data_IF_379898291071
#
_entry.id   IF_379898291071
#
_cell.length_a   1.000
_cell.length_b   1.000
_cell.length_c   1.000
_cell.angle_alpha   90.00
_cell.angle_beta   90.00
_cell.angle_gamma   90.00
#
_symmetry.space_group_name_H-M   'P 1'
#
loop_
_entity.id
_entity.type
_entity.pdbx_description
1 polymer ?
#
# COMPACT_ATOMS: atom_id res chain seq x y z
N UNK A 1 -52.94 -7.37 -42.34
CA UNK A 1 -51.47 -6.56 -42.09
C UNK A 1 -51.20 -6.49 -40.93
N UNK A 2 -49.96 -7.44 -40.66
CA UNK A 2 -48.73 -6.93 -40.34
C UNK A 2 -48.85 -6.18 -39.44
N UNK A 3 -48.43 -5.66 -37.99
CA UNK A 3 -47.22 -6.94 -37.61
C UNK A 3 -46.19 -5.72 -36.87
N UNK A 4 -46.41 -5.78 -35.97
CA UNK A 4 -45.00 -5.18 -35.01
C UNK A 4 -44.81 -4.48 -33.46
N UNK A 5 -45.43 -5.18 -32.82
CA UNK A 5 -44.94 -5.01 -31.43
C UNK A 5 -43.65 -5.29 -30.90
N UNK A 6 -42.69 -3.66 -30.90
CA UNK A 6 -41.20 -4.00 -30.39
C UNK A 6 -41.10 -4.49 -29.29
N UNK A 7 -40.67 -5.91 -29.23
CA UNK A 7 -40.01 -6.33 -27.74
C UNK A 7 -38.53 -6.08 -28.21
N UNK A 8 -38.60 -4.80 -27.26
CA UNK A 8 -37.48 -4.09 -26.83
C UNK A 8 -36.62 -5.36 -25.63
N UNK A 9 -35.75 -6.23 -26.51
CA UNK A 9 -35.08 -6.65 -25.60
C UNK A 9 -34.26 -6.56 -24.28
N UNK A 10 -34.86 -7.37 -23.60
CA UNK A 10 -34.37 -7.51 -21.82
C UNK A 10 -32.54 -6.97 -21.99
N UNK A 11 -32.32 -6.38 -22.35
CA UNK A 11 -30.50 -5.62 -21.96
C UNK A 11 -30.37 -6.24 -20.82
N UNK A 12 -29.83 -7.10 -20.94
CA UNK A 12 -28.56 -7.13 -19.88
C UNK A 12 -27.89 -6.02 -18.64
N UNK A 13 -29.17 -5.61 -17.86
CA UNK A 13 -29.12 -5.14 -16.57
C UNK A 13 -28.64 -5.41 -15.39
N UNK A 14 -28.77 -6.65 -15.12
CA UNK A 14 -29.63 -7.11 -13.84
C UNK A 14 -28.45 -8.45 -13.16
N UNK A 15 -27.08 -7.77 -13.49
CA UNK A 15 -25.76 -8.23 -12.70
C UNK A 15 -24.98 -7.89 -11.75
N UNK A 16 -25.54 -6.80 -11.92
CA UNK A 16 -25.09 -6.35 -10.08
C UNK A 16 -26.13 -6.66 -9.12
N UNK A 17 -26.42 -7.89 -9.21
CA UNK A 17 -27.31 -8.85 -7.86
C UNK A 17 -26.78 -8.31 -7.00
N UNK A 18 -27.88 -7.11 -6.11
CA UNK A 18 -27.74 -6.92 -4.87
C UNK A 18 -26.43 -7.08 -3.89
N UNK A 19 -25.41 -6.93 -4.17
CA UNK A 19 -24.18 -7.17 -3.38
C UNK A 19 -24.19 -6.41 -1.93
N UNK A 20 -24.98 -7.59 -1.06
CA UNK A 20 -25.26 -7.19 0.68
C UNK A 20 -23.95 -7.39 0.99
N UNK A 21 -23.64 -5.80 1.56
CA UNK A 21 -22.56 -5.66 2.96
C UNK A 21 -22.91 -6.03 4.33
N UNK A 22 -22.27 -6.98 4.63
CA UNK A 22 -22.31 -7.12 5.87
C UNK A 22 -21.13 -6.36 7.05
N UNK A 23 -21.80 -5.65 8.57
CA UNK A 23 -21.22 -4.98 9.17
C UNK A 23 -20.37 -5.53 10.57
N UNK A 24 -19.21 -5.57 10.65
CA UNK A 24 -19.01 -6.39 11.95
C UNK A 24 -18.21 -4.96 12.94
N UNK A 25 -18.64 -4.98 14.17
CA UNK A 25 -17.59 -4.49 14.91
C UNK A 25 -16.83 -5.58 15.53
N UNK A 26 -15.47 -4.68 15.04
CA UNK A 26 -14.39 -5.88 15.07
C UNK A 26 -13.30 -4.95 15.52
N UNK A 27 -11.67 -5.05 16.88
CA UNK A 27 -10.45 -4.69 16.24
C UNK A 27 -9.36 -5.60 15.66
N UNK A 28 -9.19 -5.03 14.77
CA UNK A 28 -8.24 -5.83 13.91
C UNK A 28 -7.07 -5.59 14.54
N UNK A 29 -6.73 -5.32 15.39
CA UNK A 29 -5.27 -5.13 16.34
C UNK A 29 -5.18 -6.46 17.34
N UNK A 30 -6.28 -7.33 17.22
CA UNK A 30 -6.13 -8.50 18.26
C UNK A 30 -6.50 -9.60 16.98
N UNK A 31 -6.42 -9.58 15.84
CA UNK A 31 -6.31 -10.05 14.57
C UNK A 31 -7.95 -10.40 13.87
N UNK A 32 -8.02 -11.23 12.82
CA UNK A 32 -9.56 -11.37 11.80
C UNK A 32 -10.07 -11.88 12.42
N UNK A 33 -11.25 -12.43 12.47
CA UNK A 33 -12.23 -13.34 13.11
C UNK A 33 -13.01 -14.34 11.43
N UNK A 34 -11.84 -14.40 10.95
CA UNK A 34 -12.06 -15.17 10.32
C UNK A 34 -11.44 -16.72 9.14
N UNK A 35 -12.32 -17.73 8.33
CA UNK A 35 -11.28 -18.78 8.33
C UNK A 35 -10.83 -18.28 7.07
N UNK A 36 -9.47 -19.21 7.14
CA UNK A 36 -8.48 -19.48 5.98
C UNK A 36 -8.91 -19.45 4.97
N UNK A 37 -8.74 -18.46 3.78
CA UNK A 37 -9.03 -18.51 2.40
C UNK A 37 -10.25 -17.73 2.07
N UNK A 38 -10.85 -17.31 3.33
CA UNK A 38 -12.23 -16.72 3.07
C UNK A 38 -12.52 -15.92 1.99
N UNK A 39 -11.39 -14.87 1.67
CA UNK A 39 -11.54 -13.77 0.57
C UNK A 39 -10.22 -13.60 -0.47
N UNK A 40 -10.96 -13.42 -1.74
CA UNK A 40 -9.85 -13.01 -2.71
C UNK A 40 -8.82 -11.75 -2.81
N UNK A 41 -9.20 -10.59 -2.23
CA UNK A 41 -8.81 -9.24 -1.58
C UNK A 41 -8.87 -8.48 -0.44
N UNK A 42 -8.02 -7.48 0.04
CA UNK A 42 -8.77 -7.38 1.24
C UNK A 42 -8.06 -5.18 0.67
N UNK A 43 -9.07 -4.57 0.89
CA UNK A 43 -8.96 -3.17 1.13
C UNK A 43 -9.05 -2.38 2.37
N UNK A 44 -8.03 -1.76 2.69
CA UNK A 44 -8.57 -0.58 3.90
C UNK A 44 -7.91 0.96 3.61
N UNK A 45 -8.74 1.69 4.20
CA UNK A 45 -8.47 3.02 3.82
C UNK A 45 -8.83 4.01 5.31
N UNK A 46 -7.44 4.82 5.44
CA UNK A 46 -7.41 5.45 6.17
C UNK A 46 -7.35 4.46 7.56
N UNK A 47 -6.84 3.54 7.83
CA UNK A 47 -7.44 2.90 9.15
C UNK A 47 -6.32 2.24 10.05
N UNK A 48 -5.00 1.84 8.46
CA UNK A 48 -4.01 0.84 9.16
C UNK A 48 -3.56 1.49 10.01
N UNK A 49 -2.66 3.02 10.80
CA UNK A 49 -1.97 3.93 11.21
C UNK A 49 -2.75 3.74 12.62
N UNK A 50 -4.37 3.78 12.86
CA UNK A 50 -4.47 3.26 14.10
C UNK A 50 -4.20 2.03 15.04
N UNK A 51 -3.30 0.52 14.38
CA UNK A 51 -2.44 0.11 14.79
C UNK A 51 -1.07 0.30 15.50
N UNK A 52 -1.00 1.77 15.33
CA UNK A 52 0.20 2.29 15.93
C UNK A 52 -0.20 2.72 16.91
N UNK A 53 -0.92 3.76 17.52
CA UNK A 53 -1.74 4.53 18.37
C UNK A 53 -2.38 3.33 19.44
N UNK A 54 -1.51 2.87 21.21
CA UNK A 54 -2.12 2.78 21.56
C UNK A 54 -1.64 2.89 23.66
N UNK A 55 -2.34 3.01 24.13
CA UNK A 55 -2.46 3.50 25.20
C UNK A 55 -2.54 2.29 26.89
N UNK A 56 -1.63 1.40 26.19
CA UNK A 56 -1.80 -0.33 27.05
C UNK A 56 -0.10 -0.85 26.38
N UNK A 57 0.49 -1.29 27.38
CA UNK A 57 2.07 -2.00 27.11
C UNK A 57 1.35 -3.17 26.95
N UNK A 58 0.55 -3.84 27.03
CA UNK A 58 0.54 -5.59 26.68
C UNK A 58 0.04 -5.06 25.08
N UNK A 59 -0.45 -4.27 24.11
CA UNK A 59 -0.65 -4.25 22.88
C UNK A 59 -0.12 -3.43 22.10
N UNK A 60 1.22 -3.22 22.22
CA UNK A 60 2.26 -2.69 21.37
C UNK A 60 1.73 -2.69 20.16
N UNK A 61 1.98 -1.38 19.23
CA UNK A 61 2.01 -1.45 17.78
C UNK A 61 2.77 -2.63 17.07
N UNK A 62 3.86 -2.89 17.27
CA UNK A 62 4.56 -4.34 16.72
C UNK A 62 3.59 -5.36 16.94
N UNK A 63 3.56 -5.64 18.00
CA UNK A 63 2.11 -7.02 18.59
C UNK A 63 0.85 -7.00 17.70
N UNK A 64 0.08 -6.08 17.47
CA UNK A 64 -0.86 -5.61 17.03
C UNK A 64 -0.65 -5.83 15.67
N UNK A 65 0.31 -4.82 15.21
CA UNK A 65 0.63 -5.09 13.59
C UNK A 65 0.98 -6.58 12.96
N UNK A 66 1.72 -7.69 13.85
CA UNK A 66 1.96 -8.86 13.72
C UNK A 66 0.44 -9.63 13.58
N UNK A 67 0.00 -9.48 14.80
CA UNK A 67 -1.41 -10.26 14.96
C UNK A 67 -2.49 -9.98 13.64
N UNK A 68 -2.43 -8.60 13.31
CA UNK A 68 -3.30 -8.15 11.97
C UNK A 68 -2.58 -8.84 10.59
N UNK A 69 -1.40 -8.30 10.37
CA UNK A 69 -0.95 -9.21 8.90
C UNK A 69 -0.88 -10.40 8.85
N UNK A 70 -0.56 -11.15 10.17
CA UNK A 70 -0.48 -12.38 10.12
C UNK A 70 -1.84 -13.33 9.87
N UNK A 71 -2.98 -12.92 10.71
CA UNK A 71 -4.92 -13.12 10.77
C UNK A 71 -4.76 -12.67 9.04
N UNK A 72 -4.87 -11.39 8.58
CA UNK A 72 -4.71 -11.14 7.02
C UNK A 72 -4.76 -12.13 6.18
N UNK A 73 -3.26 -11.92 6.21
CA UNK A 73 -2.35 -13.23 5.03
C UNK A 73 -3.15 -14.98 5.10
N UNK A 74 -3.66 -15.05 6.81
CA UNK A 74 -4.40 -16.48 6.52
C UNK A 74 -5.62 -16.44 5.74
N UNK A 75 -6.34 -15.18 6.33
CA UNK A 75 -7.40 -15.00 5.53
C UNK A 75 -7.69 -14.66 3.83
N UNK A 76 -6.67 -14.69 3.54
CA UNK A 76 -6.35 -14.17 1.79
C UNK A 76 -6.08 -15.68 1.45
N UNK A 77 -6.69 -16.19 0.16
CA UNK A 77 -6.56 -17.15 -0.36
C UNK A 77 -5.08 -17.07 -1.44
N UNK A 78 -4.87 -18.22 -1.55
CA UNK A 78 -3.10 -17.91 -2.81
C UNK A 78 -3.36 -17.26 -3.66
N UNK A 79 -2.97 -16.44 -4.08
CA UNK A 79 -2.65 -14.96 -4.90
C UNK A 79 -3.64 -14.38 -4.74
N UNK A 80 -3.70 -13.80 -3.52
CA UNK A 80 -4.79 -12.89 -2.53
C UNK A 80 -4.20 -11.75 -2.51
N UNK A 81 -4.37 -10.45 -2.68
CA UNK A 81 -3.51 -9.39 -2.67
C UNK A 81 -4.55 -8.21 -1.76
N UNK A 82 -3.85 -7.70 -0.91
CA UNK A 82 -3.95 -6.02 -0.17
C UNK A 82 -3.88 -5.12 -1.12
N UNK A 83 -4.72 -3.80 -0.23
CA UNK A 83 -4.05 -2.69 -0.81
C UNK A 83 -4.62 -1.66 0.02
N UNK A 84 -3.80 -1.35 1.16
CA UNK A 84 -4.00 -0.59 2.44
C UNK A 84 -3.58 0.88 2.13
N UNK A 85 -4.31 2.24 2.31
CA UNK A 85 -4.22 2.67 2.40
C UNK A 85 -3.95 3.39 3.99
N UNK A 86 -2.79 4.66 4.15
CA UNK A 86 -2.39 4.90 5.23
C UNK A 86 -1.72 5.91 5.46
N UNK A 87 -1.68 7.23 6.90
CA UNK A 87 -1.12 8.07 6.62
C UNK A 87 -0.32 7.73 8.06
N UNK A 88 1.46 7.38 7.61
CA UNK A 88 2.54 7.62 8.32
C UNK A 88 2.53 8.94 9.04
N UNK A 89 2.76 8.88 10.74
CA UNK A 89 3.33 10.15 11.19
C UNK A 89 4.71 10.24 10.65
N UNK A 90 5.33 9.35 10.66
CA UNK A 90 6.67 9.47 10.18
C UNK A 90 7.82 8.20 9.45
N UNK A 91 8.86 8.20 9.03
CA UNK A 91 9.44 7.08 7.93
C UNK A 91 9.67 5.86 8.73
N UNK A 92 9.86 6.30 10.38
CA UNK A 92 10.09 5.00 11.10
C UNK A 92 8.61 4.15 11.03
N UNK A 93 7.47 4.68 11.53
CA UNK A 93 6.26 4.05 11.34
C UNK A 93 5.84 3.15 10.25
N UNK A 94 6.25 4.06 8.98
CA UNK A 94 6.05 3.76 7.59
C UNK A 94 6.84 1.84 7.84
N UNK A 95 7.84 2.11 8.08
CA UNK A 95 8.84 1.24 7.86
C UNK A 95 8.31 -0.13 8.75
N UNK A 96 7.96 0.38 10.54
CA UNK A 96 7.23 -0.76 11.12
C UNK A 96 6.17 -1.35 10.42
N UNK A 97 5.11 -0.87 9.81
CA UNK A 97 4.20 -1.44 9.02
C UNK A 97 4.17 -2.73 7.92
N UNK A 98 5.45 -1.81 6.98
CA UNK A 98 5.90 -2.47 5.99
C UNK A 98 7.00 -3.64 6.19
N UNK A 99 7.78 -3.95 7.70
CA UNK A 99 8.26 -5.19 7.90
C UNK A 99 7.20 -6.12 8.65
N UNK A 100 6.11 -5.38 9.20
CA UNK A 100 5.17 -6.22 9.66
C UNK A 100 4.43 -7.39 8.50
N UNK A 101 4.34 -6.67 7.57
CA UNK A 101 3.60 -7.57 6.22
C UNK A 101 4.51 -8.22 5.94
N UNK A 102 5.66 -8.15 5.81
CA UNK A 102 6.70 -8.50 5.05
C UNK A 102 6.61 -9.95 6.00
N UNK A 103 6.85 -9.55 7.45
CA UNK A 103 7.23 -10.62 8.84
C UNK A 103 6.12 -11.76 8.27
N UNK A 104 5.10 -11.58 8.04
CA UNK A 104 3.43 -12.46 7.91
C UNK A 104 3.83 -12.83 6.58
N UNK A 105 4.92 -13.18 5.39
CA UNK A 105 4.99 -13.63 4.56
C UNK A 105 4.34 -13.07 3.41
N UNK A 106 3.78 -11.59 3.18
CA UNK A 106 3.45 -10.97 1.97
C UNK A 106 4.92 -10.13 1.29
N UNK A 107 4.62 -10.41 -0.28
CA UNK A 107 5.25 -10.19 -1.06
C UNK A 107 4.94 -8.48 -1.48
N UNK A 108 5.20 -7.39 -1.63
CA UNK A 108 4.82 -6.31 -2.14
C UNK A 108 6.00 -4.97 -1.92
N UNK A 109 5.19 -4.16 -1.94
CA UNK A 109 5.79 -2.54 -0.98
C UNK A 109 5.23 -1.15 -0.71
N UNK A 110 5.50 -0.47 -0.30
CA UNK A 110 4.77 0.58 -0.03
C UNK A 110 5.03 1.48 -1.81
N UNK A 111 4.04 2.17 -1.81
CA UNK A 111 3.83 3.26 -2.88
C UNK A 111 3.34 3.98 -2.72
N UNK A 112 3.77 5.52 -2.94
CA UNK A 112 3.67 6.72 -2.20
C UNK A 112 2.93 7.46 -3.95
N UNK A 113 2.11 7.76 -3.67
CA UNK A 113 1.35 8.93 -4.67
C UNK A 113 1.20 9.66 -4.54
N UNK A 114 2.23 11.31 -5.82
CA UNK A 114 2.25 12.59 -5.24
C UNK A 114 3.01 12.34 -4.28
N UNK A 115 4.80 12.34 -4.62
CA UNK A 115 5.50 12.60 -3.45
C UNK A 115 6.23 13.58 -3.07
N UNK A 116 6.44 14.36 -4.48
CA UNK A 116 6.43 15.76 -3.91
C UNK A 116 5.68 17.25 -3.47
N UNK A 117 4.15 16.32 -3.22
CA UNK A 117 3.27 16.98 -2.44
C UNK A 117 3.13 16.83 -1.07
N UNK A 118 3.04 17.53 -0.02
CA UNK A 118 2.82 17.29 1.42
C UNK A 118 1.15 17.02 1.29
N UNK A 119 0.00 18.04 0.94
CA UNK A 119 -0.92 17.98 0.55
C UNK A 119 -1.89 16.64 0.29
N UNK A 120 -1.45 16.23 -0.63
CA UNK A 120 -1.81 15.11 -1.99
C UNK A 120 -1.14 13.82 -1.33
N UNK A 121 0.08 13.80 -0.84
CA UNK A 121 0.33 12.45 -0.59
C UNK A 121 -0.56 11.17 -0.25
N UNK A 122 -0.26 10.09 -0.92
CA UNK A 122 -0.92 8.86 -0.39
C UNK A 122 -0.02 7.74 -0.02
N UNK A 123 -0.32 7.23 0.83
CA UNK A 123 1.08 5.95 1.01
C UNK A 123 -0.10 4.34 0.96
N UNK A 124 0.21 3.74 0.41
CA UNK A 124 -0.47 2.86 0.07
C UNK A 124 0.59 1.30 -0.33
N UNK A 125 0.40 0.30 0.94
CA UNK A 125 0.97 -0.45 1.08
C UNK A 125 -0.06 -1.50 0.10
N UNK A 126 0.85 -1.81 -0.87
CA UNK A 126 0.45 -2.91 -1.89
C UNK A 126 0.88 -4.21 -1.64
N UNK A 127 -0.14 -5.45 -1.22
CA UNK A 127 0.60 -6.54 -0.81
C UNK A 127 -0.04 -7.87 -1.50
N UNK A 128 0.42 -8.66 -1.37
CA UNK A 128 0.33 -10.01 -2.53
C UNK A 128 0.82 -11.28 -1.17
N UNK A 129 -0.25 -12.56 -1.62
CA UNK A 129 0.34 -13.86 -0.67
C UNK A 129 1.53 -14.54 -1.57
N UNK A 130 1.60 -14.08 -3.12
CA UNK A 130 2.39 -14.64 -4.00
C UNK A 130 3.74 -13.88 -4.28
N UNK A 131 4.88 -14.83 -3.73
CA UNK A 131 5.84 -13.91 -3.52
C UNK A 131 6.66 -13.53 -5.33
N UNK A 132 6.16 -13.66 -6.05
CA UNK A 132 6.65 -13.02 -7.15
C UNK A 132 5.71 -11.50 -7.41
N UNK A 133 5.01 -11.57 -6.93
CA UNK A 133 4.62 -9.84 -6.86
C UNK A 133 4.83 -8.61 -6.76
N UNK A 134 4.70 -7.89 -7.83
CA UNK A 134 5.45 -6.31 -7.98
C UNK A 134 4.55 -5.70 -7.66
N UNK A 135 4.39 -4.98 -6.93
CA UNK A 135 3.68 -3.55 -6.25
C UNK A 135 3.39 -2.55 -7.51
N UNK A 136 2.81 -2.04 -7.82
CA UNK A 136 2.43 -1.11 -9.35
C UNK A 136 3.18 0.09 -8.93
N UNK A 137 3.27 0.86 -10.01
CA UNK A 137 3.76 2.14 -10.01
C UNK A 137 3.35 3.39 -9.25
N UNK A 138 3.91 3.84 -8.80
CA UNK A 138 2.89 5.18 -8.55
C UNK A 138 2.81 6.43 -9.36
N UNK A 139 1.88 7.28 -8.26
CA UNK A 139 1.80 8.34 -9.17
C UNK A 139 1.75 9.52 -9.27
N UNK A 140 2.69 10.36 -10.27
CA UNK A 140 3.25 11.84 -9.81
C UNK A 140 1.83 12.61 -10.34
N UNK A 141 2.28 14.20 -10.10
CA UNK A 141 1.34 15.00 -10.15
C UNK A 141 0.04 15.18 -11.17
N UNK A 142 0.71 14.82 -12.36
CA UNK A 142 -0.51 14.70 -13.75
C UNK A 142 -1.03 13.66 -13.30
N UNK A 143 -1.03 12.77 -12.50
CA UNK A 143 -1.92 11.22 -12.49
C UNK A 143 -1.03 10.33 -13.18
N UNK A 144 -0.02 10.08 -13.97
CA UNK A 144 0.84 9.85 -15.01
C UNK A 144 1.16 8.52 -13.96
N UNK A 145 1.59 7.04 -14.24
CA UNK A 145 2.17 6.33 -13.85
C UNK A 145 3.68 6.75 -13.92
N UNK A 146 4.43 6.69 -12.69
CA UNK A 146 5.66 6.91 -12.64
C UNK A 146 6.38 5.73 -12.12
N UNK A 147 7.10 5.11 -13.29
CA UNK A 147 8.00 4.28 -13.36
C UNK A 147 9.13 3.94 -12.08
N UNK A 148 8.95 2.86 -11.06
CA UNK A 148 9.73 2.79 -10.35
C UNK A 148 11.53 2.86 -11.29
N UNK A 149 12.17 3.58 -11.12
CA UNK A 149 13.87 3.91 -11.18
C UNK A 149 14.33 1.89 -11.58
N UNK A 150 14.02 2.28 -13.02
CA UNK A 150 14.98 1.21 -13.33
C UNK A 150 16.58 1.32 -12.71
N UNK A 151 17.17 0.27 -12.15
CA UNK A 151 18.77 0.31 -12.40
C UNK A 151 19.40 1.07 -12.95
N UNK A 152 20.37 1.32 -12.71
CA UNK A 152 21.20 2.46 -13.42
C UNK A 152 21.77 1.32 -14.73
N UNK A 153 21.55 2.07 -15.94
CA UNK A 153 21.99 1.95 -17.06
C UNK A 153 23.26 2.95 -17.54
N UNK A 154 24.81 2.32 -17.48
CA UNK A 154 25.51 2.87 -18.23
C UNK A 154 25.77 4.08 -19.52
N UNK A 155 26.49 4.48 -19.63
CA UNK A 155 26.02 5.50 -20.87
C UNK A 155 26.42 4.72 -22.10
N UNK A 156 26.61 3.49 -22.30
CA UNK A 156 26.25 2.65 -23.52
C UNK A 156 25.35 1.75 -23.49
N UNK A 157 24.19 2.21 -22.66
CA UNK A 157 22.18 1.23 -22.52
C UNK A 157 22.77 0.04 -21.85
N UNK A 158 23.44 -0.52 -21.25
CA UNK A 158 24.11 -1.78 -20.51
C UNK A 158 23.73 -1.56 -19.23
N UNK A 159 22.65 -2.55 -18.82
CA UNK A 159 21.66 -2.91 -17.70
C UNK A 159 22.84 -3.18 -16.41
N UNK A 160 23.10 -2.44 -15.45
CA UNK A 160 24.21 -2.73 -14.80
C UNK A 160 23.36 -3.89 -13.61
N UNK A 161 23.67 -5.19 -13.98
CA UNK A 161 23.33 -6.49 -12.88
C UNK A 161 23.43 -6.30 -11.69
N UNK A 162 22.74 -5.83 -11.42
CA UNK A 162 22.81 -6.43 -9.36
C UNK A 162 23.04 -7.51 -8.79
N UNK A 163 24.21 -7.78 -8.61
CA UNK A 163 24.36 -9.64 -8.17
C UNK A 163 23.57 -10.08 -6.96
N UNK A 164 22.76 -10.84 -7.28
CA UNK A 164 21.80 -11.37 -5.75
C UNK A 164 21.13 -11.63 -4.86
N UNK A 165 20.86 -10.74 -4.29
CA UNK A 165 20.22 -10.38 -3.14
C UNK A 165 19.29 -10.12 -3.00
N UNK A 166 17.78 -10.97 -1.86
CA UNK A 166 16.34 -10.75 -2.01
C UNK A 166 16.47 -9.06 -1.50
N UNK A 167 16.19 -8.58 -2.40
CA UNK A 167 15.63 -7.11 -2.54
C UNK A 167 14.85 -6.40 -1.10
N UNK A 168 15.43 -5.55 -0.71
CA UNK A 168 14.66 -5.18 0.44
C UNK A 168 13.51 -4.65 0.19
N UNK A 169 12.60 -4.68 1.11
CA UNK A 169 10.97 -3.95 1.00
C UNK A 169 11.16 -2.71 1.10
N UNK A 170 11.99 -2.11 -0.33
CA UNK A 170 12.20 -0.65 -0.60
C UNK A 170 10.80 0.15 -0.18
N UNK A 171 11.27 1.17 0.43
CA UNK A 171 10.66 2.15 0.64
C UNK A 171 10.88 3.36 -0.33
N UNK A 172 10.56 3.92 -1.44
CA UNK A 172 11.06 5.00 -2.35
C UNK A 172 11.50 6.03 -1.67
N UNK A 173 12.37 6.57 -1.12
CA UNK A 173 12.54 8.30 -0.17
C UNK A 173 12.11 8.95 -1.16
N UNK A 174 11.23 9.88 -0.52
CA UNK A 174 11.40 11.18 -1.17
C UNK A 174 12.65 11.67 -1.12
N UNK A 175 12.56 12.28 -2.27
CA UNK A 175 14.22 13.24 -2.75
C UNK A 175 13.97 14.35 -1.63
N UNK A 176 14.74 14.20 -0.44
CA UNK A 176 15.16 15.44 -0.05
C UNK A 176 15.65 16.75 -0.87
N UNK A 177 15.13 17.67 -1.16
CA UNK A 177 15.39 18.73 -2.03
C UNK A 177 14.68 20.01 -1.68
N UNK A 178 14.81 20.71 -0.56
CA UNK A 178 14.20 21.93 0.00
C UNK A 178 15.49 23.14 -0.57
N UNK A 179 15.32 24.07 -1.14
CA UNK A 179 16.05 24.69 -1.49
C UNK A 179 17.54 25.25 0.24
N UNK A 180 18.51 25.11 -0.28
CA UNK A 180 19.73 25.42 0.37
C UNK A 180 20.28 27.14 -0.07
N UNK A 181 18.97 27.89 1.02
CA UNK A 181 19.57 29.47 0.24
C UNK A 181 20.24 29.71 1.53
N UNK A 182 21.32 30.18 1.53
CA UNK A 182 22.33 31.32 1.93
C UNK A 182 21.88 31.20 3.62
N UNK A 183 23.17 30.64 4.19
CA UNK A 183 23.69 31.82 5.17
C UNK A 183 24.22 32.79 5.17
N UNK A 184 24.08 33.92 5.19
CA UNK A 184 24.65 34.93 5.51
C UNK A 184 25.74 35.42 6.42
N UNK A 185 26.98 36.38 6.39
CA UNK A 185 27.73 36.00 6.98
C UNK A 185 27.35 36.52 8.33
N UNK A 186 28.01 36.11 9.69
CA UNK A 186 27.57 36.53 10.94
C UNK A 186 28.42 37.71 11.70
N UNK A 187 27.82 38.12 12.65
CA UNK A 187 28.25 39.39 13.24
C UNK A 187 29.77 39.70 13.54
N UNK A 188 30.60 40.55 13.24
CA UNK A 188 31.82 40.71 13.81
C UNK A 188 31.84 41.17 15.29
N UNK A 189 32.35 39.95 15.70
CA UNK A 189 32.82 39.93 17.39
C UNK A 189 33.60 41.31 17.81
N UNK A 190 33.56 41.83 18.74
CA UNK A 190 33.54 42.97 19.56
C UNK A 190 33.50 42.96 21.19
#
# INVERSE_FOLDING_TARGET
ENGSEEEADGGAGDRAANATAELLEHDMGLGLPFRDGAFDGAVSVSALQWLCYDNDAASSAPRRLNRFFASLYRCLRAGGRAALQFYPENDAQAALIAAAAQRAGFAGGVVVDFPRSTKARKHYLCLSTERRYRAPDARDAAGAPQRRGGGAVDRRGRRLRRRGSHEPFEQVDAVAGGPRDALGPGPPRG
#
